data_IF_398253473892
#
_entry.id   IF_398253473892
#
_cell.length_a   1.000
_cell.length_b   1.000
_cell.length_c   1.000
_cell.angle_alpha   90.00
_cell.angle_beta   90.00
_cell.angle_gamma   90.00
#
_symmetry.space_group_name_H-M   'P 1'
#
loop_
_entity.id
_entity.type
_entity.pdbx_description
1 polymer ?
#
# COMPACT_ATOMS: atom_id res chain seq x y z
N UNK A 1 30.06 54.62 25.75
CA UNK A 1 29.85 53.28 26.08
C UNK A 1 29.10 52.89 25.11
N UNK A 2 29.66 51.47 24.10
CA UNK A 2 29.30 51.27 22.80
C UNK A 2 29.22 49.91 23.36
N UNK A 3 27.71 49.47 23.63
CA UNK A 3 27.34 48.08 23.98
C UNK A 3 27.28 47.28 22.63
N UNK A 4 28.33 46.62 22.24
CA UNK A 4 28.29 45.42 21.37
C UNK A 4 27.54 44.38 21.25
N UNK A 5 26.57 43.74 21.36
CA UNK A 5 25.72 43.03 21.19
C UNK A 5 26.33 41.89 20.22
N UNK A 6 27.14 41.05 20.17
CA UNK A 6 27.69 39.95 19.14
C UNK A 6 27.09 39.13 19.82
N UNK A 7 26.11 38.38 19.67
CA UNK A 7 25.36 36.98 19.35
C UNK A 7 25.76 36.54 18.62
N UNK A 8 27.16 36.18 19.38
CA UNK A 8 28.37 35.03 18.00
C UNK A 8 27.04 33.83 17.40
N UNK A 9 27.08 33.52 16.35
CA UNK A 9 26.82 33.16 15.44
C UNK A 9 27.85 31.48 15.91
N UNK A 10 26.75 30.94 16.98
CA UNK A 10 27.27 29.21 16.86
C UNK A 10 28.09 28.97 15.33
N UNK A 11 29.07 28.26 15.34
CA UNK A 11 29.65 27.75 13.90
C UNK A 11 28.54 26.51 13.59
N UNK A 12 28.87 26.18 12.66
CA UNK A 12 27.89 24.29 12.24
C UNK A 12 28.56 23.42 13.43
N UNK A 13 27.08 23.21 13.94
CA UNK A 13 27.13 21.92 15.32
C UNK A 13 27.74 20.61 14.66
N UNK A 14 28.54 19.85 15.20
CA UNK A 14 28.92 18.99 15.24
C UNK A 14 28.01 17.99 15.36
N UNK A 15 28.35 16.61 14.67
CA UNK A 15 26.95 15.13 14.95
C UNK A 15 26.35 15.23 15.93
N UNK A 16 27.22 15.05 17.15
CA UNK A 16 27.01 14.70 18.47
C UNK A 16 26.15 16.11 19.08
N UNK A 17 26.59 16.96 18.74
CA UNK A 17 25.99 18.25 19.10
C UNK A 17 24.78 18.54 18.59
N UNK A 18 24.72 18.13 17.53
CA UNK A 18 23.58 17.98 16.35
C UNK A 18 22.43 16.97 17.38
N UNK A 19 22.65 16.02 17.32
CA UNK A 19 22.11 14.43 17.37
C UNK A 19 21.32 14.93 19.66
N UNK A 20 22.41 15.52 20.29
CA UNK A 20 21.62 15.78 21.75
C UNK A 20 21.11 17.32 21.59
N UNK A 21 21.64 18.30 20.39
CA UNK A 21 20.23 19.16 20.51
C UNK A 21 18.63 19.03 19.98
N UNK A 22 18.42 18.19 19.09
CA UNK A 22 17.60 17.05 18.53
C UNK A 22 16.92 16.37 19.35
N UNK A 23 17.55 15.66 20.54
CA UNK A 23 16.89 15.25 21.41
C UNK A 23 15.86 15.99 22.70
N UNK A 24 17.10 16.72 23.14
CA UNK A 24 16.82 18.05 23.80
C UNK A 24 15.61 18.97 23.72
N UNK A 25 15.35 19.71 22.13
CA UNK A 25 14.35 20.05 21.99
C UNK A 25 12.92 19.04 21.65
N UNK A 26 13.20 17.86 21.44
CA UNK A 26 11.95 16.94 21.71
C UNK A 26 11.61 16.32 22.99
N UNK A 27 12.58 16.73 23.68
CA UNK A 27 12.29 16.63 25.25
C UNK A 27 11.47 17.88 25.50
N UNK A 28 11.74 18.46 25.08
CA UNK A 28 11.45 20.08 25.81
C UNK A 28 9.80 20.34 25.41
N UNK A 29 9.38 19.50 24.55
CA UNK A 29 7.87 19.17 23.96
C UNK A 29 6.75 18.39 25.31
N UNK A 30 7.65 17.85 26.34
CA UNK A 30 6.94 17.42 27.05
C UNK A 30 6.96 17.92 28.33
N UNK A 31 7.61 18.80 28.47
CA UNK A 31 7.47 20.18 29.73
C UNK A 31 6.92 21.12 29.39
N UNK A 32 5.97 20.90 28.39
CA UNK A 32 5.23 21.91 28.06
C UNK A 32 3.70 21.65 28.17
N UNK A 33 3.02 22.67 29.08
CA UNK A 33 1.58 22.24 28.68
C UNK A 33 0.92 22.80 27.69
N UNK A 34 0.00 22.28 27.30
CA UNK A 34 -1.20 22.74 26.26
C UNK A 34 -1.73 24.00 26.72
N UNK A 35 -1.68 24.52 27.82
CA UNK A 35 -2.10 25.72 28.10
C UNK A 35 -1.12 26.85 27.52
N UNK A 36 0.17 26.51 27.53
CA UNK A 36 1.15 27.45 27.13
C UNK A 36 1.03 27.49 25.81
N UNK A 37 0.60 27.90 25.17
CA UNK A 37 0.27 27.65 23.41
C UNK A 37 1.64 28.53 22.91
N UNK A 38 1.90 29.80 24.05
CA UNK A 38 3.06 30.46 22.74
C UNK A 38 4.08 29.75 23.10
N UNK A 39 4.85 28.92 23.92
CA UNK A 39 5.77 28.09 24.57
C UNK A 39 5.88 26.67 23.74
N UNK A 40 4.43 26.85 23.66
CA UNK A 40 4.65 25.34 22.62
C UNK A 40 5.15 25.51 21.18
N UNK A 41 4.47 26.92 20.40
CA UNK A 41 4.94 26.60 19.31
C UNK A 41 6.27 27.31 19.29
N UNK A 42 6.90 28.05 20.35
CA UNK A 42 8.31 28.24 20.75
C UNK A 42 9.19 27.13 20.33
N UNK A 43 8.63 25.50 21.31
CA UNK A 43 9.67 24.69 21.50
C UNK A 43 9.65 23.98 20.08
N UNK A 44 8.23 23.94 19.02
CA UNK A 44 8.25 23.10 18.33
C UNK A 44 9.04 24.03 17.04
N UNK A 45 9.11 25.54 16.95
CA UNK A 45 10.57 26.16 15.66
C UNK A 45 11.41 25.29 16.25
N UNK A 46 12.03 25.33 17.59
CA UNK A 46 13.34 25.07 17.37
C UNK A 46 13.19 23.19 17.28
N UNK A 47 12.57 22.43 17.26
CA UNK A 47 12.58 21.40 17.12
C UNK A 47 12.36 21.31 15.60
N UNK A 48 11.85 21.65 15.04
CA UNK A 48 11.51 21.98 13.23
C UNK A 48 13.24 22.54 12.42
N UNK A 49 13.80 23.49 13.33
CA UNK A 49 15.25 24.05 13.33
C UNK A 49 16.29 22.68 13.16
N UNK A 50 15.92 22.33 14.09
CA UNK A 50 16.51 21.16 14.70
C UNK A 50 16.50 19.92 13.48
N UNK A 51 15.34 19.69 12.83
CA UNK A 51 15.18 18.86 11.87
C UNK A 51 15.78 19.03 10.70
N UNK A 52 15.64 20.50 10.54
CA UNK A 52 16.38 21.09 8.93
C UNK A 52 17.87 20.97 8.58
N UNK A 53 18.35 21.26 10.23
CA UNK A 53 19.93 21.03 10.35
C UNK A 53 20.09 19.54 10.22
N UNK A 54 19.89 18.70 10.66
CA UNK A 54 19.94 17.30 10.25
C UNK A 54 19.43 17.06 9.01
N UNK A 55 18.75 17.10 8.26
CA UNK A 55 18.66 17.34 6.94
C UNK A 55 19.32 18.02 6.36
N UNK A 56 19.93 18.45 6.29
CA UNK A 56 21.25 19.21 5.71
C UNK A 56 22.38 18.62 5.43
N UNK A 57 22.78 18.22 7.15
CA UNK A 57 23.41 17.25 6.93
C UNK A 57 23.39 15.63 6.60
N UNK A 58 22.53 15.63 6.20
CA UNK A 58 22.19 13.88 5.89
C UNK A 58 21.66 14.29 4.84
N UNK A 59 21.84 15.22 3.92
CA UNK A 59 21.21 15.51 2.31
C UNK A 59 21.51 16.55 1.54
N UNK A 60 22.14 17.09 2.02
CA UNK A 60 23.08 18.46 1.99
C UNK A 60 21.93 19.38 1.23
N UNK A 61 22.21 20.76 0.98
CA UNK A 61 21.35 21.77 0.78
C UNK A 61 21.39 22.09 -0.53
N UNK A 62 21.94 21.44 -2.04
CA UNK A 62 21.80 21.34 -3.01
C UNK A 62 23.02 22.18 -3.60
N UNK A 63 23.94 22.36 -2.81
CA UNK A 63 25.27 23.36 -3.52
C UNK A 63 26.56 22.32 -3.12
N UNK A 64 26.07 21.96 -1.73
CA UNK A 64 27.22 21.46 -0.54
C UNK A 64 27.00 19.63 -1.03
N UNK A 65 27.50 18.63 -1.12
CA UNK A 65 27.58 17.51 -1.00
C UNK A 65 27.38 17.17 0.24
N UNK A 66 26.89 16.05 0.91
CA UNK A 66 26.73 15.41 2.64
C UNK A 66 28.09 14.41 2.65
N UNK A 67 28.45 15.09 3.66
CA UNK A 67 30.02 14.40 4.06
C UNK A 67 29.77 13.13 4.84
N UNK A 68 30.08 12.10 4.00
CA UNK A 68 29.97 10.51 4.61
C UNK A 68 30.18 10.09 6.26
N UNK A 69 31.64 10.86 6.43
CA UNK A 69 31.93 10.75 7.97
C UNK A 69 30.63 11.30 8.95
N UNK A 70 30.39 12.60 8.48
CA UNK A 70 29.23 13.16 8.81
C UNK A 70 28.06 12.78 9.65
N UNK A 71 27.47 11.83 8.32
CA UNK A 71 26.44 11.46 7.91
C UNK A 71 26.32 9.89 8.86
N UNK A 72 27.78 9.40 9.04
CA UNK A 72 27.67 8.31 9.37
C UNK A 72 27.80 8.56 11.11
N UNK A 73 28.09 9.64 11.26
CA UNK A 73 28.76 9.73 12.96
C UNK A 73 27.09 10.42 13.51
N UNK A 74 26.74 11.33 12.74
CA UNK A 74 25.41 11.36 13.11
C UNK A 74 24.35 10.63 13.33
N UNK A 75 24.31 9.58 12.41
CA UNK A 75 23.53 8.35 12.54
C UNK A 75 23.68 7.67 13.69
N UNK A 76 25.41 7.17 14.16
CA UNK A 76 25.46 6.55 15.29
C UNK A 76 25.09 7.36 16.62
N UNK A 77 25.41 8.59 16.86
CA UNK A 77 24.62 9.52 17.59
C UNK A 77 23.20 9.36 17.99
N UNK A 78 22.96 9.77 16.98
CA UNK A 78 21.38 9.58 17.08
C UNK A 78 20.59 7.87 17.49
N UNK A 79 21.36 6.93 17.13
CA UNK A 79 20.86 5.74 17.52
C UNK A 79 21.26 5.60 19.52
N UNK A 80 22.31 6.15 19.43
CA UNK A 80 22.90 5.82 21.25
C UNK A 80 22.04 6.91 22.13
N UNK A 81 21.86 7.68 21.21
CA UNK A 81 21.11 8.90 22.44
C UNK A 81 19.34 8.90 22.43
N UNK A 82 19.15 7.24 21.57
CA UNK A 82 17.83 6.86 22.00
C UNK A 82 17.06 8.15 20.86
N UNK A 83 17.35 8.76 20.04
CA UNK A 83 16.43 9.37 19.26
C UNK A 83 15.63 9.05 18.31
N UNK A 84 15.59 8.14 17.97
CA UNK A 84 15.19 7.10 17.20
C UNK A 84 13.51 7.14 17.72
N UNK A 85 13.44 6.80 19.19
CA UNK A 85 12.45 6.60 19.68
C UNK A 85 11.12 7.93 19.91
N UNK A 86 12.17 9.01 19.82
CA UNK A 86 11.24 10.36 20.30
C UNK A 86 10.82 10.87 18.55
N UNK A 87 11.31 10.29 17.31
CA UNK A 87 11.20 10.98 16.01
C UNK A 87 9.68 9.91 16.06
N UNK A 88 9.53 9.12 16.32
CA UNK A 88 8.28 7.95 16.45
C UNK A 88 7.12 8.61 17.13
N UNK A 89 7.73 8.59 18.49
CA UNK A 89 6.40 8.78 19.51
C UNK A 89 6.10 10.55 19.27
N UNK A 90 6.77 11.30 19.09
CA UNK A 90 6.74 12.65 18.82
C UNK A 90 5.71 13.28 17.55
N UNK A 91 6.06 12.61 16.47
CA UNK A 91 5.56 12.24 15.14
C UNK A 91 4.20 13.19 15.37
N UNK A 92 2.87 12.56 16.13
CA UNK A 92 1.89 13.18 16.14
C UNK A 92 1.63 14.45 16.66
N UNK A 93 2.83 15.09 17.24
CA UNK A 93 2.58 16.64 17.95
C UNK A 93 3.56 17.50 16.54
N UNK A 94 3.85 17.06 16.03
CA UNK A 94 4.44 17.68 14.74
C UNK A 94 3.82 18.17 13.73
N UNK A 95 4.51 19.69 13.17
CA UNK A 95 3.73 20.17 11.72
C UNK A 95 4.12 19.65 10.69
N UNK A 96 3.41 19.68 9.57
CA UNK A 96 3.51 19.11 8.59
C UNK A 96 4.95 18.89 7.83
N UNK A 97 5.77 20.04 7.59
CA UNK A 97 7.08 20.59 6.94
C UNK A 97 7.59 19.31 7.50
N UNK A 98 7.44 19.58 9.23
CA UNK A 98 9.30 18.91 10.48
C UNK A 98 8.30 17.46 10.08
N UNK A 99 7.17 16.77 9.80
CA UNK A 99 6.86 15.68 9.73
C UNK A 99 7.54 15.00 8.12
N UNK A 100 7.46 15.64 7.07
CA UNK A 100 7.96 15.78 5.86
C UNK A 100 9.62 15.47 6.00
N UNK A 101 10.54 16.43 6.48
CA UNK A 101 11.59 16.49 6.47
C UNK A 101 12.10 15.56 7.14
N UNK A 102 11.57 14.72 8.78
CA UNK A 102 12.06 13.61 9.60
C UNK A 102 12.28 12.39 8.56
N UNK A 103 10.87 11.84 7.87
CA UNK A 103 10.28 11.21 7.06
C UNK A 103 11.62 10.65 5.78
N UNK A 104 11.93 12.13 5.33
CA UNK A 104 13.24 12.24 4.49
C UNK A 104 14.63 11.41 5.18
N UNK A 105 14.72 12.22 6.46
CA UNK A 105 16.12 12.12 6.94
C UNK A 105 15.66 10.56 7.95
N UNK A 106 14.83 9.91 8.09
CA UNK A 106 14.77 8.36 8.32
C UNK A 106 14.79 7.82 7.14
N UNK A 107 14.77 7.93 6.12
CA UNK A 107 14.82 7.12 5.08
C UNK A 107 16.53 7.39 4.22
N UNK A 108 16.87 8.12 4.92
CA UNK A 108 18.56 8.03 4.93
C UNK A 108 18.99 7.48 5.52
N UNK A 109 19.00 7.56 6.54
CA UNK A 109 19.21 7.05 8.04
C UNK A 109 19.44 5.35 7.87
N UNK A 110 18.15 4.83 8.03
CA UNK A 110 18.12 3.33 7.88
C UNK A 110 19.30 2.38 6.53
N UNK A 111 19.52 3.60 5.80
CA UNK A 111 20.11 3.05 4.65
C UNK A 111 21.89 2.91 4.87
N UNK A 112 22.14 3.81 5.81
CA UNK A 112 23.28 4.31 6.50
C UNK A 112 24.32 2.78 6.72
N UNK A 113 25.16 2.57 6.59
CA UNK A 113 26.39 1.49 6.93
C UNK A 113 27.81 2.51 8.07
N UNK A 114 27.29 1.86 9.42
CA UNK A 114 29.00 2.44 9.90
C UNK A 114 29.45 1.44 10.30
N UNK A 115 30.66 1.25 9.47
CA UNK A 115 31.41 -0.37 9.87
C UNK A 115 30.80 -1.46 9.44
N UNK A 116 30.50 -1.86 8.18
CA UNK A 116 29.73 -2.18 7.47
C UNK A 116 28.18 -3.10 8.41
N UNK A 117 27.96 -2.28 9.09
CA UNK A 117 26.53 -2.29 9.99
C UNK A 117 25.65 -1.25 10.16
N UNK A 118 24.30 -1.81 9.48
CA UNK A 118 23.12 -0.70 9.52
C UNK A 118 22.95 -0.52 10.67
N UNK A 119 23.44 0.50 11.80
CA UNK A 119 23.41 1.12 13.41
C UNK A 119 21.74 0.98 13.49
N UNK A 120 20.99 1.61 12.55
CA UNK A 120 19.47 2.16 12.53
C UNK A 120 18.20 0.56 12.45
N UNK A 121 19.32 -0.05 11.88
CA UNK A 121 18.34 -1.37 11.83
C UNK A 121 18.95 -2.19 13.05
N UNK A 122 20.09 -2.29 13.47
CA UNK A 122 20.31 -2.96 15.02
C UNK A 122 19.28 -2.47 16.13
N UNK A 123 19.04 -1.29 16.10
CA UNK A 123 18.71 -0.51 16.86
C UNK A 123 16.73 -0.90 16.99
N UNK A 124 16.57 -0.64 15.44
CA UNK A 124 15.13 -0.94 15.43
C UNK A 124 14.56 -2.87 15.64
N UNK A 125 15.98 -3.71 15.66
CA UNK A 125 15.86 -4.77 16.03
C UNK A 125 15.61 -5.28 17.79
N UNK A 126 16.22 -4.05 18.51
CA UNK A 126 16.16 -4.23 19.84
C UNK A 126 14.67 -3.42 20.50
N UNK A 127 13.91 -2.69 19.53
CA UNK A 127 12.89 -1.61 19.94
C UNK A 127 12.00 -2.09 18.94
N UNK A 128 11.12 -3.29 18.72
CA UNK A 128 10.43 -3.39 17.77
C UNK A 128 8.65 -3.42 18.13
N UNK A 129 8.61 -2.67 19.02
CA UNK A 129 7.37 -1.58 19.89
C UNK A 129 7.73 -0.72 18.75
N UNK A 130 8.17 -0.47 18.38
CA UNK A 130 8.40 0.91 17.36
C UNK A 130 7.93 0.66 15.94
N UNK A 131 7.71 -0.31 15.90
CA UNK A 131 7.13 -0.51 14.36
C UNK A 131 5.69 -1.00 14.77
N UNK A 132 5.53 -1.23 16.22
CA UNK A 132 4.24 -1.87 16.02
C UNK A 132 3.15 -0.22 16.28
N UNK A 133 3.92 0.26 16.98
CA UNK A 133 3.59 2.30 16.73
C UNK A 133 3.10 2.77 15.74
N UNK A 134 4.10 2.74 14.30
CA UNK A 134 4.04 3.13 13.20
C UNK A 134 2.93 2.49 12.83
N UNK A 135 2.61 0.80 12.80
CA UNK A 135 1.13 0.49 12.44
C UNK A 135 0.23 1.23 13.15
N UNK A 136 -0.12 1.56 14.19
CA UNK A 136 -1.28 1.93 14.81
C UNK A 136 -1.58 2.94 14.08
N UNK A 137 -1.00 4.26 14.33
CA UNK A 137 -0.49 4.81 13.71
C UNK A 137 -1.51 5.37 12.47
N UNK A 138 -1.80 4.50 11.76
CA UNK A 138 -2.79 4.56 9.94
C UNK A 138 -3.98 4.94 11.13
N UNK A 139 -4.71 4.78 12.15
CA UNK A 139 -5.75 5.15 12.59
C UNK A 139 -5.97 6.88 12.78
N UNK A 140 -4.54 7.45 12.74
CA UNK A 140 -4.43 9.10 12.66
C UNK A 140 -3.89 9.52 11.19
N UNK A 141 -5.45 9.59 10.49
CA UNK A 141 -5.35 10.45 9.37
C UNK A 141 -4.40 11.29 8.67
N UNK A 142 -3.85 12.20 9.94
CA UNK A 142 -2.90 13.37 9.72
C UNK A 142 -1.44 12.84 9.28
N UNK A 143 -1.33 11.68 10.69
CA UNK A 143 0.32 10.92 10.42
C UNK A 143 0.37 10.01 9.44
N UNK A 144 -0.54 9.26 8.93
CA UNK A 144 -0.76 7.84 8.25
C UNK A 144 -0.37 7.32 7.09
N UNK A 145 0.19 8.65 6.65
CA UNK A 145 1.14 8.26 5.13
C UNK A 145 2.26 8.61 5.43
N UNK A 146 2.83 9.57 6.95
CA UNK A 146 4.06 9.84 7.39
C UNK A 146 4.38 7.98 7.66
N UNK A 147 4.09 7.83 8.62
CA UNK A 147 3.88 6.64 9.22
C UNK A 147 3.62 4.99 7.96
N UNK A 148 3.31 5.35 7.31
CA UNK A 148 3.55 4.19 6.36
C UNK A 148 4.60 4.69 5.03
N UNK A 149 5.05 5.49 4.64
CA UNK A 149 6.31 5.87 4.31
C UNK A 149 7.33 5.45 4.94
N UNK A 150 7.78 5.71 6.67
CA UNK A 150 8.51 5.00 7.52
C UNK A 150 8.98 3.34 7.34
N UNK A 151 7.58 3.06 7.55
CA UNK A 151 7.45 1.37 7.50
C UNK A 151 7.29 1.20 6.72
N UNK A 152 7.57 1.66 5.25
CA UNK A 152 7.56 0.66 4.27
C UNK A 152 9.12 0.80 4.14
N UNK A 153 10.09 2.22 4.28
CA UNK A 153 11.44 1.71 4.50
C UNK A 153 12.34 0.59 5.19
N UNK A 154 11.17 0.36 6.26
CA UNK A 154 11.48 -0.80 7.43
C UNK A 154 11.50 -2.33 6.69
N UNK A 155 10.12 -2.20 6.03
CA UNK A 155 9.78 -3.49 5.62
C UNK A 155 10.84 -4.08 4.60
N UNK A 156 11.43 -2.82 4.16
CA UNK A 156 12.81 -3.61 3.09
C UNK A 156 13.50 -4.47 3.69
N UNK A 157 13.93 -4.71 5.13
CA UNK A 157 14.68 -5.37 5.66
C UNK A 157 13.81 -6.64 5.97
N UNK A 158 14.18 -8.25 5.54
CA UNK A 158 13.98 -9.15 6.13
C UNK A 158 13.68 -9.42 7.70
N UNK A 159 14.47 -8.82 8.76
CA UNK A 159 14.35 -9.14 9.97
C UNK A 159 12.88 -8.46 10.38
N UNK A 160 13.03 -7.35 9.70
CA UNK A 160 11.62 -6.22 10.56
C UNK A 160 10.27 -6.12 9.62
N UNK A 161 10.42 -7.14 8.55
CA UNK A 161 9.13 -7.91 7.98
C UNK A 161 8.55 -8.66 9.14
N UNK A 162 9.76 -9.53 9.06
CA UNK A 162 9.06 -10.97 9.45
C UNK A 162 8.32 -10.64 10.50
N UNK A 163 9.13 -9.68 11.72
CA UNK A 163 8.48 -9.05 12.85
C UNK A 163 6.54 -8.38 13.00
N UNK A 164 6.40 -7.59 11.92
CA UNK A 164 5.51 -6.82 11.50
C UNK A 164 4.64 -8.44 10.78
N UNK A 165 4.82 -9.31 10.36
CA UNK A 165 3.88 -10.61 9.53
C UNK A 165 3.70 -10.87 10.45
N UNK A 166 4.42 -11.67 11.51
CA UNK A 166 4.48 -12.55 13.15
C UNK A 166 3.83 -11.59 14.38
N UNK A 167 3.54 -10.67 13.92
CA UNK A 167 3.03 -9.45 15.23
C UNK A 167 1.36 -9.39 15.08
N UNK A 168 0.65 -9.09 16.05
CA UNK A 168 -0.79 -9.01 16.00
C UNK A 168 -1.14 -7.64 15.60
N UNK A 169 -0.07 -6.87 15.00
CA UNK A 169 -0.27 -5.56 14.67
C UNK A 169 -0.50 -5.79 13.11
N UNK A 170 -0.28 -7.25 12.49
CA UNK A 170 -0.46 -7.02 11.05
C UNK A 170 -1.95 -7.29 10.62
N UNK A 171 -2.51 -7.83 11.62
CA UNK A 171 -4.03 -8.11 11.70
C UNK A 171 -4.55 -6.68 11.49
N UNK A 172 -4.25 -5.57 11.47
CA UNK A 172 -4.76 -3.81 11.54
C UNK A 172 -4.78 -3.90 10.22
N UNK A 173 -3.92 -4.00 9.08
CA UNK A 173 -4.10 -3.96 7.64
C UNK A 173 -5.49 -4.83 7.01
N UNK A 174 -6.28 -5.53 7.40
CA UNK A 174 -7.56 -5.94 7.10
C UNK A 174 -8.44 -5.36 7.62
N UNK A 175 -8.66 -4.17 8.61
CA UNK A 175 -9.19 -3.12 8.82
C UNK A 175 -8.62 -2.06 7.85
N UNK A 176 -7.64 -1.54 8.03
CA UNK A 176 -6.67 -0.25 7.25
C UNK A 176 -7.31 -0.32 5.96
N UNK A 177 -6.95 -1.37 4.88
CA UNK A 177 -7.31 -1.19 3.49
C UNK A 177 -8.81 -1.08 3.41
N UNK A 178 -9.49 -0.96 4.32
CA UNK A 178 -10.81 -1.09 4.09
C UNK A 178 -11.72 0.40 4.97
N UNK A 179 -10.79 1.44 5.25
CA UNK A 179 -10.94 2.69 5.48
C UNK A 179 -11.55 3.61 4.53
N UNK A 180 -12.58 4.62 4.94
CA UNK A 180 -13.24 5.32 3.89
C UNK A 180 -12.41 6.62 3.55
N UNK A 181 -11.24 6.82 4.21
CA UNK A 181 -10.26 7.53 3.35
C UNK A 181 -9.29 6.79 2.45
N UNK A 182 -9.53 6.93 1.12
CA UNK A 182 -9.18 6.46 -0.11
C UNK A 182 -7.11 6.62 0.23
N UNK A 183 -6.81 8.01 0.72
CA UNK A 183 -5.30 7.86 0.70
C UNK A 183 -4.82 7.07 1.42
N UNK A 184 -5.61 7.10 3.05
CA UNK A 184 -4.91 6.52 3.77
C UNK A 184 -5.23 4.77 3.58
N UNK A 185 -6.26 4.36 2.86
CA UNK A 185 -6.78 2.64 2.57
C UNK A 185 -5.60 2.28 1.55
N UNK A 186 -5.47 3.50 0.53
CA UNK A 186 -4.04 2.75 -0.38
C UNK A 186 -3.12 2.72 -0.16
N UNK A 187 -2.39 4.04 0.71
CA UNK A 187 -1.73 3.44 1.44
C UNK A 187 -1.22 2.60 2.31
N UNK A 188 -2.24 1.99 3.21
CA UNK A 188 -2.40 0.78 3.86
C UNK A 188 -2.38 0.04 2.91
N UNK A 189 -3.01 -0.06 1.91
CA UNK A 189 -3.10 -1.68 0.58
C UNK A 189 -1.55 -1.54 0.31
N UNK A 190 -0.90 -0.50 0.29
CA UNK A 190 0.76 -0.34 -0.08
C UNK A 190 1.65 -1.10 0.45
N UNK A 191 1.70 -0.76 1.84
CA UNK A 191 2.35 -1.66 3.23
C UNK A 191 2.00 -2.91 3.15
N UNK A 192 0.73 -3.41 3.36
CA UNK A 192 0.04 -4.88 3.63
C UNK A 192 0.59 -5.52 2.28
N UNK A 193 0.20 -5.09 0.95
CA UNK A 193 0.85 -5.91 -0.86
C UNK A 193 2.54 -5.86 -0.05
N UNK A 194 3.60 -4.98 0.10
CA UNK A 194 4.96 -5.49 1.09
C UNK A 194 5.66 -5.89 1.70
N UNK A 195 4.60 -6.33 2.89
CA UNK A 195 4.17 -7.29 4.00
C UNK A 195 3.99 -8.57 3.06
N UNK A 196 3.42 -8.85 2.60
CA UNK A 196 2.75 -9.94 1.36
C UNK A 196 3.94 -10.41 0.19
N UNK A 197 4.82 -9.44 -0.41
CA UNK A 197 5.51 -9.89 -1.64
C UNK A 197 6.93 -9.77 -1.41
N UNK A 198 6.76 -9.02 -0.69
CA UNK A 198 8.60 -8.64 -0.71
C UNK A 198 9.94 -9.55 -0.48
N UNK A 199 9.46 -10.63 0.85
CA UNK A 199 10.44 -11.52 1.23
C UNK A 199 9.44 -13.22 1.18
N UNK A 200 9.27 -13.11 0.03
CA UNK A 200 8.89 -14.63 -0.42
C UNK A 200 8.92 -15.82 0.69
N UNK A 201 10.30 -16.20 1.42
CA UNK A 201 9.97 -17.32 2.17
C UNK A 201 9.72 -17.08 3.41
N UNK A 202 9.78 -15.48 3.88
CA UNK A 202 9.36 -15.58 5.10
C UNK A 202 6.99 -15.45 5.43
N UNK A 203 6.68 -14.64 4.02
CA UNK A 203 5.70 -14.87 3.51
C UNK A 203 5.23 -16.38 3.70
N UNK A 204 5.90 -17.13 3.25
CA UNK A 204 5.58 -18.75 2.81
C UNK A 204 5.42 -19.26 4.22
N UNK A 205 6.34 -19.26 5.15
CA UNK A 205 6.48 -19.50 6.07
C UNK A 205 5.44 -19.29 7.12
N UNK A 206 4.74 -17.63 7.37
CA UNK A 206 3.55 -17.45 7.73
C UNK A 206 2.38 -17.82 7.54
N UNK A 207 2.10 -18.13 5.97
CA UNK A 207 1.01 -18.40 6.01
C UNK A 207 1.20 -19.60 5.77
N UNK A 208 1.71 -20.64 6.02
CA UNK A 208 1.70 -22.20 6.37
C UNK A 208 0.97 -22.26 7.94
N UNK A 209 1.66 -21.93 8.35
CA UNK A 209 1.66 -21.50 10.52
C UNK A 209 0.11 -21.02 10.53
N UNK A 210 -0.32 -20.25 9.76
CA UNK A 210 -1.46 -19.08 9.84
C UNK A 210 -2.66 -19.22 8.08
N UNK A 211 -2.22 -19.82 7.84
CA UNK A 211 -3.74 -20.57 6.74
C UNK A 211 -4.23 -20.22 7.15
N UNK A 212 -5.52 -21.20 7.94
CA UNK A 212 -6.87 -20.85 8.13
C UNK A 212 -7.21 -19.43 8.59
N UNK A 213 -6.80 -18.81 9.80
CA UNK A 213 -6.93 -17.48 9.90
C UNK A 213 -6.49 -16.03 9.00
N UNK A 214 -5.74 -16.36 7.92
CA UNK A 214 -5.39 -15.33 7.08
C UNK A 214 -6.30 -15.74 6.23
N UNK A 215 -6.89 -16.94 5.61
CA UNK A 215 -7.61 -16.85 4.75
C UNK A 215 -9.08 -16.68 5.28
N UNK A 216 -9.50 -16.82 5.86
CA UNK A 216 -10.63 -16.10 6.57
C UNK A 216 -10.97 -14.45 6.21
N UNK A 217 -9.79 -14.43 6.91
CA UNK A 217 -9.60 -12.70 7.02
C UNK A 217 -9.71 -12.17 5.59
N UNK A 218 -9.05 -12.67 4.90
CA UNK A 218 -8.46 -12.50 2.98
C UNK A 218 -9.69 -12.51 2.17
N UNK A 219 -10.87 -13.58 2.69
CA UNK A 219 -12.05 -13.53 2.00
C UNK A 219 -13.14 -12.79 2.06
N UNK A 220 -13.05 -11.74 3.94
CA UNK A 220 -13.64 -10.61 3.64
C UNK A 220 -13.15 -9.55 2.70
N UNK A 221 -11.77 -9.86 2.06
CA UNK A 221 -11.39 -8.51 1.49
C UNK A 221 -11.87 -9.20 -0.31
N UNK A 222 -11.99 -9.83 -0.62
CA UNK A 222 -12.42 -10.98 -1.71
C UNK A 222 -13.77 -10.91 -2.01
N UNK A 223 -14.77 -10.18 -0.71
CA UNK A 223 -16.24 -10.22 -0.93
C UNK A 223 -16.86 -9.19 -0.78
N UNK A 224 -15.74 -7.87 -0.01
CA UNK A 224 -15.89 -6.54 0.30
C UNK A 224 -16.85 -5.93 -0.72
N UNK A 225 -17.49 -5.02 -0.37
CA UNK A 225 -18.80 -3.79 -0.90
C UNK A 225 -17.34 -2.42 -1.97
N UNK A 226 -16.61 -2.52 -1.22
CA UNK A 226 -15.60 -1.99 -1.64
C UNK A 226 -14.58 -2.59 -3.05
N UNK A 227 -14.96 -2.15 -3.84
CA UNK A 227 -14.52 -2.31 -5.46
C UNK A 227 -12.96 -2.17 -5.71
N UNK A 228 -12.41 -1.43 -5.34
CA UNK A 228 -11.09 -1.32 -5.47
C UNK A 228 -10.35 -2.03 -4.10
N UNK A 229 -11.01 -1.97 -3.02
CA UNK A 229 -10.49 -3.46 -1.86
C UNK A 229 -10.66 -4.31 -2.80
N UNK A 230 -11.62 -4.71 -2.97
CA UNK A 230 -11.79 -6.48 -3.49
C UNK A 230 -11.30 -6.83 -4.96
N UNK A 231 -10.76 -5.82 -5.80
CA UNK A 231 -9.82 -5.47 -6.86
C UNK A 231 -8.59 -5.95 -6.62
N UNK A 232 -7.90 -4.73 -5.82
CA UNK A 232 -6.76 -5.27 -5.60
C UNK A 232 -6.41 -6.17 -4.29
N UNK A 233 -6.99 -7.11 -3.56
CA UNK A 233 -6.86 -7.94 -2.83
C UNK A 233 -6.99 -9.41 -4.22
N UNK A 234 -7.87 -9.24 -4.82
CA UNK A 234 -7.74 -10.27 -5.93
C UNK A 234 -6.30 -10.59 -6.40
N UNK A 235 -5.77 -9.18 -7.06
CA UNK A 235 -5.06 -8.99 -7.82
C UNK A 235 -3.53 -9.57 -7.21
N UNK A 236 -3.34 -9.08 -5.35
CA UNK A 236 -2.99 -9.50 -4.65
C UNK A 236 -2.57 -10.84 -4.36
N UNK A 237 -3.94 -11.36 -4.31
CA UNK A 237 -3.59 -13.24 -4.21
C UNK A 237 -3.32 -13.72 -5.29
N UNK A 238 -3.06 -13.24 -6.46
CA UNK A 238 -2.60 -14.18 -6.96
C UNK A 238 -1.03 -13.77 -7.22
N UNK A 239 -0.82 -12.50 -6.83
CA UNK A 239 0.67 -12.30 -6.78
C UNK A 239 1.42 -13.57 -5.89
N UNK A 240 1.12 -13.27 -4.66
CA UNK A 240 1.95 -13.95 -3.53
C UNK A 240 1.64 -15.33 -3.84
N UNK A 241 0.39 -15.78 -4.26
CA UNK A 241 -0.14 -17.43 -4.21
C UNK A 241 0.90 -18.41 -5.36
N UNK A 242 1.33 -17.91 -6.20
CA UNK A 242 2.02 -17.96 -7.30
C UNK A 242 3.43 -18.37 -7.29
N UNK A 243 3.88 -17.13 -6.42
CA UNK A 243 5.71 -17.42 -5.60
C UNK A 243 6.12 -18.98 -5.73
N UNK A 244 7.19 -19.57 -6.03
CA UNK A 244 7.73 -20.78 -5.73
C UNK A 244 7.41 -21.14 -4.40
N UNK A 245 7.72 -20.22 -3.27
CA UNK A 245 7.55 -20.75 -1.80
C UNK A 245 6.41 -21.29 -1.44
N UNK A 246 5.42 -20.39 -2.05
CA UNK A 246 3.84 -20.42 -1.66
C UNK A 246 3.35 -22.18 -2.73
N UNK A 247 4.03 -23.06 -3.61
CA UNK A 247 3.24 -23.62 -3.96
C UNK A 247 2.84 -24.87 -3.16
N UNK A 248 3.24 -25.57 -1.58
CA UNK A 248 2.28 -26.38 -1.26
C UNK A 248 0.98 -25.31 -0.72
N UNK A 249 1.19 -24.16 -0.34
CA UNK A 249 0.02 -23.11 0.04
C UNK A 249 -1.05 -22.53 -1.12
N UNK A 250 -0.70 -23.26 -2.26
CA UNK A 250 -1.38 -22.73 -3.44
C UNK A 250 -1.96 -24.04 -3.93
N UNK A 251 -1.02 -25.47 -3.61
CA UNK A 251 -1.80 -26.34 -3.60
C UNK A 251 -2.89 -26.89 -2.62
N UNK A 252 -2.86 -26.56 -1.48
CA UNK A 252 -4.04 -26.14 -0.39
C UNK A 252 -5.50 -25.22 -0.87
N UNK A 253 -4.96 -24.43 -1.16
CA UNK A 253 -6.04 -23.27 -1.60
C UNK A 253 -7.08 -24.04 -2.59
N UNK A 254 -6.67 -24.19 -3.64
CA UNK A 254 -7.11 -24.64 -5.07
C UNK A 254 -7.55 -26.03 -4.85
N UNK A 255 -7.86 -27.35 -3.59
CA UNK A 255 -8.18 -28.18 -3.25
C UNK A 255 -9.56 -27.85 -2.39
N UNK A 256 -9.44 -26.54 -2.18
CA UNK A 256 -10.73 -26.15 -1.48
C UNK A 256 -11.97 -25.04 -2.19
N UNK A 257 -13.19 -26.15 -1.75
CA UNK A 257 -14.22 -25.71 -2.53
C UNK A 257 -15.02 -24.03 -2.06
N UNK A 258 -14.54 -23.78 -0.61
CA UNK A 258 -15.18 -22.50 -0.46
C UNK A 258 -14.42 -21.46 -0.98
N UNK A 259 -13.04 -21.35 -1.51
CA UNK A 259 -12.07 -20.84 -2.52
C UNK A 259 -12.48 -21.06 -3.74
N UNK A 260 -12.75 -21.88 -4.42
CA UNK A 260 -13.64 -21.81 -5.73
C UNK A 260 -14.71 -21.28 -6.04
N UNK A 261 -15.93 -21.32 -5.23
CA UNK A 261 -16.98 -20.71 -4.61
C UNK A 261 -16.81 -19.40 -5.05
N UNK A 262 -15.56 -18.47 -4.20
CA UNK A 262 -15.61 -17.30 -4.04
C UNK A 262 -15.09 -16.47 -5.57
N UNK A 263 -13.77 -17.72 -6.03
CA UNK A 263 -13.53 -17.11 -7.53
C UNK A 263 -14.67 -17.52 -8.71
N UNK A 264 -15.62 -18.56 -8.84
CA UNK A 264 -16.45 -18.07 -9.81
C UNK A 264 -17.63 -17.18 -9.41
N UNK A 265 -17.73 -16.64 -8.09
CA UNK A 265 -18.72 -15.48 -8.07
C UNK A 265 -17.45 -14.38 -8.38
N UNK A 266 -17.01 -14.27 -8.21
CA UNK A 266 -16.19 -12.92 -8.55
C UNK A 266 -15.66 -12.55 -9.99
N UNK A 267 -16.17 -14.17 -10.83
CA UNK A 267 -15.94 -13.69 -12.10
C UNK A 267 -17.55 -13.17 -13.08
N UNK A 268 -18.48 -13.80 -11.82
CA UNK A 268 -19.56 -13.32 -12.76
C UNK A 268 -19.92 -11.87 -12.33
N UNK A 269 -19.75 -11.20 -11.15
CA UNK A 269 -19.81 -9.77 -10.86
C UNK A 269 -18.84 -8.89 -11.62
N UNK A 270 -17.80 -9.31 -12.29
CA UNK A 270 -17.17 -8.48 -13.31
C UNK A 270 -17.89 -8.69 -14.88
N UNK A 271 -18.50 -10.00 -15.34
CA UNK A 271 -18.96 -9.92 -16.19
C UNK A 271 -20.12 -8.98 -16.11
N UNK A 272 -20.77 -9.04 -15.43
CA UNK A 272 -21.77 -7.74 -15.28
C UNK A 272 -21.54 -6.44 -15.41
N UNK A 273 -20.36 -5.62 -14.55
CA UNK A 273 -19.82 -4.58 -15.00
C UNK A 273 -19.46 -4.53 -15.68
N UNK A 274 -18.52 -5.26 -16.63
CA UNK A 274 -17.86 -4.80 -18.20
C UNK A 274 -19.41 -4.90 -19.29
N UNK A 275 -20.43 -5.89 -19.29
CA UNK A 275 -21.43 -5.49 -19.55
C UNK A 275 -21.90 -4.10 -19.90
N UNK A 276 -22.52 -3.52 -19.03
CA UNK A 276 -22.96 -2.54 -18.41
C UNK A 276 -21.98 -0.78 -18.88
N UNK A 277 -20.68 -1.16 -18.87
CA UNK A 277 -20.00 -0.44 -19.83
C UNK A 277 -20.00 -0.28 -21.27
N UNK A 278 -20.36 -1.63 -21.70
CA UNK A 278 -20.06 -2.40 -23.16
C UNK A 278 -21.54 -1.11 -23.84
N UNK A 279 -22.71 -1.95 -22.89
CA UNK A 279 -23.78 -1.25 -23.70
C UNK A 279 -24.46 0.44 -23.43
N UNK A 280 -23.80 0.65 -22.55
CA UNK A 280 -24.05 2.31 -22.54
C UNK A 280 -23.82 3.13 -23.39
N UNK A 281 -22.96 3.06 -24.25
CA UNK A 281 -22.39 4.08 -25.76
C UNK A 281 -22.40 5.51 -24.92
N UNK A 282 -22.03 5.50 -23.19
CA UNK A 282 -21.78 6.63 -22.55
C UNK A 282 -19.98 6.50 -22.64
N UNK A 283 -19.51 6.94 -23.10
CA UNK A 283 -17.97 7.57 -22.25
C UNK A 283 -18.11 7.73 -20.59
N UNK A 284 -17.64 7.16 -19.91
CA UNK A 284 -17.91 7.31 -18.16
C UNK A 284 -17.73 8.99 -18.33
N UNK A 285 -16.50 10.14 -19.48
CA UNK A 285 -16.78 11.01 -19.40
C UNK A 285 -18.66 12.46 -19.60
N UNK A 286 -19.09 11.42 -20.25
CA UNK A 286 -20.70 12.31 -20.86
C UNK A 286 -21.61 12.21 -19.31
N UNK A 287 -21.62 10.99 -18.74
CA UNK A 287 -21.75 10.52 -17.70
C UNK A 287 -21.37 11.54 -16.16
N UNK A 288 -20.10 12.12 -16.37
CA UNK A 288 -19.32 12.93 -15.65
C UNK A 288 -20.23 14.29 -15.67
N UNK A 289 -20.13 14.90 -16.96
CA UNK A 289 -20.68 16.04 -17.27
C UNK A 289 -21.99 16.42 -17.36
N UNK A 290 -23.08 15.22 -17.19
CA UNK A 290 -25.01 15.94 -16.55
C UNK A 290 -24.66 15.82 -15.24
N UNK A 291 -24.01 14.90 -14.40
CA UNK A 291 -24.04 15.35 -12.86
C UNK A 291 -23.17 16.51 -11.96
N UNK A 292 -22.12 16.97 -13.24
CA UNK A 292 -21.84 18.48 -12.71
C UNK A 292 -23.04 19.84 -13.25
N UNK A 293 -23.36 19.02 -14.00
CA UNK A 293 -24.97 20.64 -14.32
C UNK A 293 -26.37 20.21 -13.36
N UNK A 294 -26.48 19.18 -12.93
CA UNK A 294 -27.46 18.70 -12.10
C UNK A 294 -27.06 17.98 -10.98
N UNK A 295 -26.44 18.58 -9.55
CA UNK A 295 -26.53 17.88 -8.37
C UNK A 295 -27.17 16.95 -7.99
N UNK A 296 -28.85 17.23 -7.97
CA UNK A 296 -29.84 16.97 -7.22
C UNK A 296 -30.30 15.89 -8.15
N UNK A 297 -29.92 15.34 -9.36
CA UNK A 297 -30.58 14.42 -10.14
C UNK A 297 -30.17 12.66 -9.53
N UNK A 298 -31.20 12.42 -8.58
CA UNK A 298 -31.43 10.98 -8.05
C UNK A 298 -31.32 10.06 -9.79
N UNK A 299 -30.51 9.50 -9.89
CA UNK A 299 -30.50 8.03 -11.10
C UNK A 299 -30.55 6.71 -10.33
N UNK A 300 -32.62 6.42 -10.43
CA UNK A 300 -33.10 5.26 -9.01
C UNK A 300 -32.48 3.93 -9.78
N UNK A 301 -31.49 3.94 -10.29
CA UNK A 301 -30.79 2.48 -10.34
C UNK A 301 -29.47 2.49 -10.28
N UNK A 302 -28.54 3.75 -9.68
CA UNK A 302 -27.25 3.97 -9.45
C UNK A 302 -26.92 4.25 -7.87
N UNK A 303 -27.87 2.91 -7.26
CA UNK A 303 -27.32 2.53 -5.71
C UNK A 303 -25.79 1.61 -5.32
N UNK A 304 -25.06 1.87 -5.10
CA UNK A 304 -24.01 1.13 -4.17
C UNK A 304 -23.17 1.24 -5.17
N UNK A 305 -22.59 0.04 -6.24
CA UNK A 305 -21.64 -0.15 -6.94
C UNK A 305 -20.88 0.26 -7.80
N UNK A 306 -21.24 1.83 -8.52
CA UNK A 306 -20.73 2.62 -9.77
C UNK A 306 -20.36 3.58 -9.34
N UNK A 307 -21.07 4.17 -8.62
CA UNK A 307 -20.92 5.92 -7.93
C UNK A 307 -19.44 6.28 -7.54
N UNK A 308 -18.60 5.01 -6.53
CA UNK A 308 -17.19 5.16 -5.74
C UNK A 308 -16.00 5.26 -7.44
N UNK A 309 -16.34 4.57 -8.27
CA UNK A 309 -15.50 4.85 -9.54
C UNK A 309 -14.91 6.75 -9.73
N UNK A 310 -16.63 7.13 -9.93
CA UNK A 310 -16.61 8.28 -10.09
C UNK A 310 -16.25 9.61 -8.89
N UNK A 311 -15.71 9.12 -8.02
CA UNK A 311 -15.82 10.02 -6.94
C UNK A 311 -13.90 10.65 -7.02
N UNK A 312 -13.24 9.30 -6.92
CA UNK A 312 -11.82 9.20 -7.41
C UNK A 312 -11.10 10.12 -8.57
N UNK A 313 -11.96 10.41 -9.39
CA UNK A 313 -11.73 11.13 -10.66
C UNK A 313 -11.60 12.73 -10.14
N UNK A 314 -12.95 12.41 -9.18
CA UNK A 314 -13.26 14.69 -8.81
C UNK A 314 -12.45 14.87 -7.72
N UNK A 315 -11.95 14.26 -6.78
CA UNK A 315 -11.23 14.67 -5.69
C UNK A 315 -9.73 15.47 -6.06
N UNK A 316 -9.22 15.10 -7.24
CA UNK A 316 -8.03 16.01 -7.72
C UNK A 316 -7.86 17.29 -8.44
N UNK A 317 -9.12 17.56 -8.50
CA UNK A 317 -9.39 18.38 -9.47
C UNK A 317 -9.52 19.78 -8.53
N UNK A 318 -9.83 19.52 -7.31
CA UNK A 318 -10.84 20.77 -6.25
C UNK A 318 -9.23 21.82 -5.48
N UNK A 319 -7.96 21.05 -5.84
CA UNK A 319 -6.97 21.56 -5.46
C UNK A 319 -5.86 22.27 -6.52
N UNK A 320 -6.52 23.06 -7.55
CA UNK A 320 -5.90 23.86 -7.87
C UNK A 320 -6.50 24.65 -9.16
N UNK A 321 -6.87 25.90 -8.73
CA UNK A 321 -7.20 26.92 -9.65
C UNK A 321 -5.96 27.42 -10.45
N UNK A 322 -5.86 26.91 -11.45
CA UNK A 322 -4.98 28.16 -12.56
C UNK A 322 -4.47 26.99 -13.60
N UNK A 323 -4.74 27.59 -15.30
CA UNK A 323 -3.95 26.83 -16.11
C UNK A 323 -3.11 27.82 -16.80
N UNK A 324 -1.99 26.90 -16.37
CA UNK A 324 -1.05 27.29 -16.91
C UNK A 324 0.28 26.05 -17.66
N UNK A 325 0.67 26.15 -18.67
CA UNK A 325 1.17 24.78 -19.47
C UNK A 325 1.91 24.12 -19.49
N UNK A 326 1.64 23.25 -19.53
CA UNK A 326 2.54 21.62 -19.93
C UNK A 326 3.44 21.53 -20.49
N UNK A 327 4.53 22.33 -20.42
CA UNK A 327 5.92 21.54 -21.40
C UNK A 327 6.73 21.66 -19.98
N UNK A 328 6.99 20.81 -19.79
CA UNK A 328 8.16 20.69 -18.88
C UNK A 328 8.52 19.02 -18.75
N UNK A 329 9.58 18.56 -19.45
CA UNK A 329 9.68 17.42 -19.05
C UNK A 329 10.64 16.72 -17.78
N UNK A 330 9.36 16.05 -17.02
CA UNK A 330 9.77 15.08 -15.52
C UNK A 330 8.81 15.52 -14.60
N UNK A 331 7.31 15.89 -14.90
CA UNK A 331 6.33 15.98 -13.95
C UNK A 331 5.62 14.85 -13.75
N UNK A 332 5.95 13.56 -12.93
CA UNK A 332 4.62 12.20 -12.63
C UNK A 332 3.49 12.19 -12.89
N UNK A 333 2.82 13.80 -12.76
CA UNK A 333 1.61 13.71 -13.07
C UNK A 333 0.96 13.77 -14.41
N UNK A 334 1.71 13.67 -15.63
CA UNK A 334 1.23 13.64 -16.43
C UNK A 334 1.31 12.30 -17.15
N UNK A 335 2.37 11.20 -16.99
CA UNK A 335 2.05 10.06 -17.01
C UNK A 335 0.76 9.21 -16.74
N UNK A 336 -0.08 10.18 -15.88
CA UNK A 336 -1.69 9.11 -15.33
C UNK A 336 -2.69 9.64 -16.17
N UNK A 337 -2.14 10.86 -17.67
CA UNK A 337 -3.27 10.78 -18.56
C UNK A 337 -2.76 10.16 -19.75
N UNK A 338 -1.73 10.11 -20.10
CA UNK A 338 -1.35 8.80 -21.41
C UNK A 338 -1.98 7.57 -21.06
N UNK A 339 -2.05 7.15 -20.14
CA UNK A 339 -2.62 5.85 -20.11
C UNK A 339 -4.35 5.91 -20.90
N UNK A 340 -4.42 5.67 -21.95
CA UNK A 340 -5.76 4.78 -22.00
C UNK A 340 -6.41 4.07 -21.29
N UNK A 341 -7.33 4.82 -21.10
CA UNK A 341 -8.41 3.88 -19.71
C UNK A 341 -8.32 2.45 -20.51
N UNK A 342 -7.40 1.16 -20.53
CA UNK A 342 -7.88 -0.03 -20.95
C UNK A 342 -8.24 -0.20 -19.43
N UNK A 343 -9.85 -0.32 -19.77
CA UNK A 343 -10.37 -0.90 -18.53
C UNK A 343 -10.10 -2.02 -18.33
N UNK A 344 -10.23 -2.51 -16.77
CA UNK A 344 -9.55 -3.61 -16.45
C UNK A 344 -9.35 -4.85 -17.10
N UNK A 345 -7.55 -5.20 -17.48
CA UNK A 345 -7.29 -6.44 -17.78
C UNK A 345 -7.75 -7.32 -16.70
N UNK A 346 -8.64 -8.41 -16.93
CA UNK A 346 -9.43 -9.17 -16.69
C UNK A 346 -8.05 -10.41 -15.85
N UNK A 347 -7.14 -10.22 -16.45
CA UNK A 347 -5.92 -11.71 -16.16
C UNK A 347 -5.66 -11.72 -14.57
N UNK A 348 -5.86 -11.27 -13.70
CA UNK A 348 -5.71 -11.65 -12.30
C UNK A 348 -6.93 -12.35 -11.78
N UNK A 349 -8.15 -12.23 -12.57
CA UNK A 349 -9.11 -13.50 -12.25
C UNK A 349 -8.80 -15.22 -13.31
N UNK A 350 -8.40 -14.85 -14.83
CA UNK A 350 -8.28 -15.65 -15.19
C UNK A 350 -6.75 -16.55 -14.54
N UNK A 351 -5.64 -15.70 -14.21
CA UNK A 351 -4.70 -16.65 -13.60
C UNK A 351 -5.44 -17.24 -12.47
N UNK A 352 -6.59 -17.08 -11.54
CA UNK A 352 -6.55 -17.38 -10.19
C UNK A 352 -7.40 -18.53 -10.87
N UNK A 353 -8.19 -18.54 -11.83
CA UNK A 353 -9.07 -19.88 -12.06
C UNK A 353 -8.71 -20.94 -13.11
N UNK A 354 -6.92 -20.24 -13.63
CA UNK A 354 -6.54 -20.95 -14.43
C UNK A 354 -5.58 -21.70 -13.44
N UNK A 355 -5.42 -21.89 -12.06
CA UNK A 355 -4.55 -22.55 -11.55
C UNK A 355 -5.65 -24.02 -10.82
N UNK A 356 -7.20 -23.13 -10.54
CA UNK A 356 -8.13 -24.31 -9.61
C UNK A 356 -8.10 -25.24 -11.19
N UNK A 357 -8.32 -25.16 -12.30
CA UNK A 357 -8.60 -25.83 -13.98
C UNK A 357 -7.57 -26.41 -14.21
N UNK A 358 -6.30 -25.89 -13.63
CA UNK A 358 -5.32 -26.73 -14.36
C UNK A 358 -4.45 -27.70 -13.50
N UNK A 359 -5.09 -27.30 -12.12
CA UNK A 359 -4.84 -28.55 -10.78
C UNK A 359 -5.06 -29.91 -11.31
N UNK A 360 -4.00 -30.91 -11.40
CA UNK A 360 -3.99 -32.63 -12.11
C UNK A 360 -4.62 -33.45 -11.00
N UNK A 361 -4.91 -33.02 -9.33
CA UNK A 361 -5.03 -34.21 -8.78
C UNK A 361 -6.70 -32.91 -7.96
N UNK A 362 -7.26 -32.72 -8.85
CA UNK A 362 -8.54 -32.24 -8.55
C UNK A 362 -9.70 -32.89 -7.54
N UNK A 363 -9.80 -32.11 -6.48
CA UNK A 363 -10.97 -33.37 -5.39
C UNK A 363 -11.87 -33.21 -6.22
N UNK A 364 -13.14 -34.18 -6.19
CA UNK A 364 -14.43 -34.81 -6.52
C UNK A 364 -15.30 -33.56 -6.60
N UNK A 365 -15.26 -33.24 -5.72
CA UNK A 365 -16.65 -32.09 -5.67
C UNK A 365 -16.19 -31.17 -6.00
N UNK A 366 -14.63 -30.22 -6.50
CA UNK A 366 -14.47 -29.54 -7.42
C UNK A 366 -14.73 -29.46 -8.90
N UNK A 367 -14.62 -30.83 -9.23
CA UNK A 367 -14.89 -31.54 -10.44
C UNK A 367 -16.63 -31.52 -10.56
N UNK A 368 -17.28 -31.93 -10.03
CA UNK A 368 -18.51 -31.42 -10.07
C UNK A 368 -19.17 -30.49 -10.03
N UNK A 369 -18.52 -29.68 -9.34
CA UNK A 369 -19.14 -28.29 -9.02
C UNK A 369 -18.43 -27.15 -10.62
N UNK A 370 -17.54 -28.10 -11.23
CA UNK A 370 -16.98 -26.96 -12.28
C UNK A 370 -17.66 -27.44 -13.69
N UNK A 371 -18.20 -29.21 -13.91
CA UNK A 371 -19.07 -29.99 -14.48
C UNK A 371 -20.52 -29.69 -14.41
N UNK A 372 -20.92 -29.20 -13.40
CA UNK A 372 -22.60 -28.95 -12.85
C UNK A 372 -22.64 -27.22 -13.72
N UNK A 373 -21.56 -26.36 -13.58
CA UNK A 373 -21.67 -24.95 -13.93
C UNK A 373 -20.92 -24.90 -15.21
N UNK A 374 -20.70 -25.92 -16.21
CA UNK A 374 -19.58 -25.62 -16.88
C UNK A 374 -19.92 -24.68 -18.14
N UNK A 375 -21.09 -25.00 -18.73
CA UNK A 375 -21.78 -24.13 -19.62
C UNK A 375 -22.35 -22.33 -19.00
N UNK A 376 -22.33 -22.16 -17.95
CA UNK A 376 -22.44 -20.74 -17.41
C UNK A 376 -20.86 -20.02 -17.43
N UNK A 377 -20.10 -21.06 -16.69
CA UNK A 377 -18.54 -20.85 -16.93
C UNK A 377 -17.97 -19.96 -18.46
N UNK A 378 -18.18 -21.24 -19.28
CA UNK A 378 -18.14 -21.29 -20.56
C UNK A 378 -18.31 -19.92 -21.29
N UNK A 379 -19.53 -19.39 -21.01
CA UNK A 379 -20.88 -18.17 -21.51
C UNK A 379 -20.01 -17.15 -20.62
N UNK A 380 -19.78 -17.32 -19.55
CA UNK A 380 -18.90 -16.08 -18.97
C UNK A 380 -17.38 -15.82 -19.86
N UNK A 381 -16.49 -17.09 -19.78
CA UNK A 381 -15.11 -17.44 -20.04
C UNK A 381 -15.09 -16.24 -21.75
N UNK A 382 -16.57 -17.03 -22.69
CA UNK A 382 -16.45 -16.53 -24.00
C UNK A 382 -16.89 -15.21 -24.13
N UNK A 383 -17.01 -14.26 -23.02
CA UNK A 383 -17.56 -12.87 -22.96
C UNK A 383 -16.60 -11.98 -22.31
N UNK A 384 -15.51 -12.56 -21.92
CA UNK A 384 -14.28 -12.10 -21.22
C UNK A 384 -13.99 -11.00 -22.33
N UNK A 385 -13.00 -10.28 -22.09
CA UNK A 385 -12.09 -9.69 -22.89
C UNK A 385 -12.30 -9.29 -24.64
N UNK A 386 -13.67 -9.23 -24.90
CA UNK A 386 -13.68 -9.06 -26.65
C UNK A 386 -13.65 -8.17 -27.01
N UNK A 387 -12.43 -7.79 -28.14
CA UNK A 387 -12.06 -6.46 -28.34
C UNK A 387 -10.38 -5.87 -27.58
N UNK A 388 -10.25 -6.91 -27.69
CA UNK A 388 -8.38 -6.60 -26.95
C UNK A 388 -7.57 -7.31 -28.19
N UNK A 389 -5.96 -6.89 -28.18
CA UNK A 389 -5.01 -7.23 -28.85
C UNK A 389 -4.08 -7.97 -27.96
N UNK A 390 -4.23 -8.98 -26.63
CA UNK A 390 -3.59 -9.56 -26.34
C UNK A 390 -3.61 -11.51 -26.42
N UNK A 391 -2.70 -11.56 -27.41
CA UNK A 391 -3.18 -12.97 -28.09
C UNK A 391 -2.82 -14.10 -26.62
N UNK A 392 -1.63 -13.66 -25.96
CA UNK A 392 -1.38 -14.40 -24.65
C UNK A 392 -2.92 -14.50 -23.89
N UNK A 393 -3.45 -13.69 -23.30
CA UNK A 393 -4.68 -13.84 -22.59
C UNK A 393 -5.73 -14.78 -23.39
N UNK A 394 -5.84 -14.67 -24.84
CA UNK A 394 -6.70 -15.14 -25.11
C UNK A 394 -6.27 -16.89 -25.35
N UNK A 395 -5.03 -17.42 -25.46
CA UNK A 395 -4.37 -18.58 -25.26
C UNK A 395 -4.55 -19.19 -24.04
N UNK A 396 -4.12 -18.45 -22.69
CA UNK A 396 -4.66 -18.64 -21.57
C UNK A 396 -5.77 -19.24 -21.67
N UNK A 397 -7.06 -18.55 -21.93
CA UNK A 397 -8.42 -18.48 -21.49
C UNK A 397 -8.96 -19.72 -22.20
N UNK A 398 -8.91 -19.87 -23.63
CA UNK A 398 -8.73 -21.04 -24.44
C UNK A 398 -8.71 -22.16 -23.86
N UNK A 399 -7.41 -22.51 -23.31
CA UNK A 399 -6.77 -23.51 -22.23
C UNK A 399 -7.91 -23.63 -21.37
N UNK A 400 -8.25 -22.65 -20.52
CA UNK A 400 -9.09 -22.64 -19.23
C UNK A 400 -10.96 -23.63 -19.63
N UNK A 401 -10.93 -22.76 -20.41
CA UNK A 401 -11.96 -23.59 -21.54
C UNK A 401 -11.95 -24.92 -22.18
N UNK A 402 -11.11 -25.37 -22.69
CA UNK A 402 -10.88 -26.70 -23.05
C UNK A 402 -10.95 -27.56 -21.87
N UNK A 403 -10.21 -27.47 -20.94
CA UNK A 403 -10.12 -28.30 -19.82
C UNK A 403 -11.34 -28.27 -18.54
N UNK A 404 -12.33 -26.88 -18.76
CA UNK A 404 -12.98 -27.35 -18.38
C UNK A 404 -14.52 -28.31 -19.07
N UNK A 405 -14.36 -28.17 -20.29
CA UNK A 405 -15.30 -29.03 -21.06
C UNK A 405 -15.07 -30.39 -20.71
N UNK A 406 -13.52 -30.59 -20.98
CA UNK A 406 -13.01 -31.93 -20.55
C UNK A 406 -13.18 -32.70 -19.14
N UNK A 407 -13.52 -31.58 -18.15
CA UNK A 407 -13.93 -31.76 -16.57
C UNK A 407 -15.45 -32.45 -16.87
N UNK A 408 -16.32 -31.36 -17.64
CA UNK A 408 -17.58 -31.83 -17.58
C UNK A 408 -17.73 -32.97 -18.57
N UNK A 409 -17.40 -33.39 -19.52
CA UNK A 409 -17.50 -34.47 -20.07
C UNK A 409 -17.05 -35.52 -19.60
N UNK A 410 -16.20 -35.81 -18.20
CA UNK A 410 -15.64 -36.88 -17.76
C UNK A 410 -16.18 -37.31 -16.79
N UNK A 411 -16.91 -36.11 -15.65
CA UNK A 411 -18.05 -36.20 -14.86
C UNK A 411 -19.28 -37.26 -15.09
N UNK A 412 -19.33 -36.87 -16.50
CA UNK A 412 -20.69 -37.09 -16.92
C UNK A 412 -20.81 -39.03 -17.26
N UNK A 413 -19.40 -39.24 -17.59
CA UNK A 413 -18.98 -40.64 -17.80
C UNK A 413 -19.07 -41.67 -16.23
N UNK A 414 -18.90 -40.77 -14.95
CA UNK A 414 -18.44 -41.20 -13.78
C UNK A 414 -19.98 -41.22 -12.62
N UNK A 415 -20.84 -41.02 -13.64
CA UNK A 415 -22.57 -40.88 -13.10
C UNK A 415 -23.09 -42.00 -13.41
#
# INVERSE_FOLDING_TARGET
>A
MSFSFFKASRGPKTPSELAKAVKDSFNALDSITVAEVKALEKAMEEVEKNIVAMKVMLAGDGDVEPNHDQVSQLTLEVCNEDVIALFIHKLPILGWEARKNLVHCWSIMLKQKVDSTFCCVQYMEKHLELLDFLVVCYDNKEIALHCGGMLRECIKLPSLAKYILESPSFELFFKFVELPNFDVASDAFSTFKNLLTKHESAVSHYLTDNYSEFFEQYEKLLTSPNYVTRRQSLKLLSEFLLEPPNSHIMKRYIAEVGHLKVMMNLLKVFHVVSRFLSHSNVSLVKIIGIKQKHPNLCFPHFQGDIVLPLAILLSDKKGKGRKQELNAPGCPLCLVCTYRLRVCRPHAYTILLQVFVANPNKPREIKLILAKNHERLLALLNNLGKGGEDDQFEEEKELIMKEIEKVSRLANLES
#
